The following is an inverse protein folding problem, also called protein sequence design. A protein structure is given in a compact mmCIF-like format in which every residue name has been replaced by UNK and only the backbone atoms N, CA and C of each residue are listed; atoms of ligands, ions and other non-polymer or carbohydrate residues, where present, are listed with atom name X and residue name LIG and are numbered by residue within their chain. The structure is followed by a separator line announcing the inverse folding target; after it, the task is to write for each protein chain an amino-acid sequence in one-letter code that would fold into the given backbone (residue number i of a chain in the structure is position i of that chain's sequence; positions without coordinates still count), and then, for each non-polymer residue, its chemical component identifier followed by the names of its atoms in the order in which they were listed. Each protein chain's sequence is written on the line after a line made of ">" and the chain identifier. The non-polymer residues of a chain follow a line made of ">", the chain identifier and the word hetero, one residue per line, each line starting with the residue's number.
data_IF_411840572383
#
_entry.id   IF_411840572383
#
_cell.length_a   1.000
_cell.length_b   1.000
_cell.length_c   1.000
_cell.angle_alpha   90.00
_cell.angle_beta   90.00
_cell.angle_gamma   90.00
#
_symmetry.space_group_name_H-M   'P 1'
#
loop_
_entity.id
_entity.type
_entity.pdbx_description
1 polymer ?
#
# COMPACT_ATOMS: atom_id res chain seq x y z
N UNK A 1 0.29 15.17 8.97
CA UNK A 1 1.39 14.81 8.28
C UNK A 1 1.53 13.18 8.70
N UNK A 2 1.11 12.03 7.07
CA UNK A 2 1.28 10.70 7.63
C UNK A 2 2.93 10.90 7.22
N UNK A 3 3.82 10.21 8.46
CA UNK A 3 5.48 10.26 8.18
C UNK A 3 5.97 9.13 8.59
N UNK A 4 5.12 8.11 7.60
CA UNK A 4 5.91 6.82 8.10
C UNK A 4 5.96 6.30 6.34
N UNK A 5 7.30 5.51 6.65
CA UNK A 5 7.68 4.70 5.46
C UNK A 5 7.05 4.11 4.57
N UNK A 6 7.37 3.39 3.83
CA UNK A 6 5.98 1.87 2.64
C UNK A 6 5.26 1.36 3.78
N UNK A 7 6.00 0.79 4.64
CA UNK A 7 5.64 -0.18 5.61
C UNK A 7 4.27 0.35 6.47
N UNK A 8 4.59 1.09 6.96
CA UNK A 8 3.77 1.88 7.96
C UNK A 8 3.09 2.81 7.14
N UNK A 9 3.07 3.00 5.90
CA UNK A 9 1.60 3.50 5.18
C UNK A 9 0.93 2.09 4.97
N UNK A 10 1.29 0.87 4.30
CA UNK A 10 0.35 -0.43 4.61
C UNK A 10 0.04 -0.47 5.90
N UNK A 11 0.43 -0.31 6.64
CA UNK A 11 0.04 -1.12 8.00
C UNK A 11 -1.24 0.06 8.67
N UNK A 12 -0.91 1.15 8.21
CA UNK A 12 -2.09 2.38 8.93
C UNK A 12 -3.76 2.03 7.67
N UNK A 13 -3.10 2.15 6.42
CA UNK A 13 -4.21 1.02 5.52
C UNK A 13 -5.22 -0.05 6.33
N UNK A 14 -4.46 -0.91 6.62
CA UNK A 14 -4.75 -2.34 6.91
C UNK A 14 -5.53 -2.39 8.18
N UNK A 15 -5.27 -1.14 8.76
CA UNK A 15 -5.76 -0.90 10.42
C UNK A 15 -7.04 -0.32 10.05
N UNK A 16 -7.17 0.71 9.06
CA UNK A 16 -8.10 1.46 8.82
C UNK A 16 -9.35 0.15 8.14
N UNK A 17 -8.93 -0.23 6.85
CA UNK A 17 -9.75 -1.61 6.73
C UNK A 17 -10.03 -2.55 7.49
N UNK A 18 -9.14 -2.59 8.51
CA UNK A 18 -9.82 -3.43 9.71
C UNK A 18 -11.32 -2.81 10.50
N UNK A 19 -10.91 -1.73 10.69
CA UNK A 19 -12.00 -0.74 11.51
C UNK A 19 -12.88 -0.77 10.55
N UNK A 20 -13.00 -0.50 9.19
CA UNK A 20 -14.17 -0.49 8.35
C UNK A 20 -14.90 -1.34 8.50
N UNK A 21 -14.35 -2.83 8.39
CA UNK A 21 -15.02 -4.00 8.62
C UNK A 21 -15.88 -4.23 9.66
N UNK A 22 -15.12 -3.98 10.73
CA UNK A 22 -15.92 -4.31 12.00
C UNK A 22 -16.57 -2.92 12.12
N UNK A 23 -17.02 -2.02 11.85
CA UNK A 23 -17.58 -1.42 11.92
C UNK A 23 -19.41 -1.71 11.38
N UNK A 24 -18.99 -1.72 10.00
CA UNK A 24 -19.49 -3.29 8.62
C UNK A 24 -20.28 -3.88 9.19
N UNK A 25 -19.68 -4.86 10.46
CA UNK A 25 -20.05 -5.92 10.92
C UNK A 25 -20.96 -5.64 11.71
N UNK A 26 -20.52 -4.62 13.06
CA UNK A 26 -21.78 -4.10 14.11
C UNK A 26 -22.74 -3.36 13.54
N UNK A 27 -23.32 -2.87 12.08
CA UNK A 27 -24.39 -2.50 11.41
C UNK A 27 -24.55 -2.91 10.37
N UNK A 28 -24.63 -4.71 10.39
CA UNK A 28 -24.97 -5.53 10.26
C UNK A 28 -24.96 -5.41 8.35
N UNK A 29 -23.79 -4.65 7.84
CA UNK A 29 -23.53 -4.10 6.59
C UNK A 29 -22.62 -4.75 5.58
N UNK A 30 -21.47 -5.56 7.01
CA UNK A 30 -20.58 -6.20 6.40
C UNK A 30 -20.83 -7.40 5.69
N UNK A 31 -20.72 -8.07 4.26
CA UNK A 31 -21.48 -9.32 3.24
C UNK A 31 -19.55 -9.14 2.02
N UNK A 32 -19.89 -10.34 1.49
CA UNK A 32 -18.95 -10.39 0.71
C UNK A 32 -18.33 -9.10 -0.04
N UNK A 33 -18.97 -8.46 -0.42
CA UNK A 33 -18.43 -6.94 -1.16
C UNK A 33 -17.63 -6.12 -0.57
N UNK A 34 -18.09 -5.75 0.80
CA UNK A 34 -17.68 -5.06 1.51
C UNK A 34 -16.35 -5.98 1.81
N UNK A 35 -16.16 -7.26 1.79
CA UNK A 35 -14.59 -8.15 1.84
C UNK A 35 -14.05 -8.00 1.03
N UNK A 36 -14.38 -7.80 -0.06
CA UNK A 36 -13.56 -7.98 -1.75
C UNK A 36 -13.12 -6.55 -1.70
N UNK A 37 -14.04 -5.28 -1.84
CA UNK A 37 -13.70 -4.12 -1.78
C UNK A 37 -12.47 -4.02 -0.69
N UNK A 38 -12.48 -4.45 0.72
CA UNK A 38 -11.40 -3.64 1.79
C UNK A 38 -10.05 -4.41 1.10
N UNK A 39 -10.38 -5.66 0.90
CA UNK A 39 -8.98 -6.19 0.35
C UNK A 39 -8.28 -6.28 -0.82
N UNK A 40 -9.30 -5.27 -1.89
CA UNK A 40 -8.80 -4.65 -2.98
C UNK A 40 -7.89 -3.34 -2.58
N UNK A 41 -8.83 -2.44 -1.54
CA UNK A 41 -7.99 -1.48 -1.10
C UNK A 41 -6.69 -1.69 -0.73
N UNK A 42 -6.73 -2.64 0.31
CA UNK A 42 -4.96 -3.10 0.76
C UNK A 42 -4.17 -3.92 0.10
N UNK A 43 -4.92 -4.09 -0.80
CA UNK A 43 -3.43 -5.15 -2.72
C UNK A 43 -3.54 -4.14 -3.16
N UNK A 44 -4.37 -3.06 -3.44
CA UNK A 44 -3.62 -1.79 -4.30
C UNK A 44 -2.50 -0.98 -3.68
N UNK A 45 -2.60 -0.50 -2.21
CA UNK A 45 -1.54 -0.14 -1.90
C UNK A 45 -0.41 -0.52 -1.58
N UNK A 46 -0.35 -2.62 -1.60
CA UNK A 46 0.54 -2.73 -1.67
C UNK A 46 1.56 -2.91 -3.19
N UNK A 47 0.64 -3.11 -3.93
CA UNK A 47 0.85 -2.69 -5.39
C UNK A 47 1.59 -1.71 -5.53
N UNK A 48 1.03 -0.51 -5.12
CA UNK A 48 2.00 0.88 -5.51
C UNK A 48 3.25 0.78 -4.52
N UNK A 49 3.06 0.43 -3.31
CA UNK A 49 4.55 0.56 -2.70
C UNK A 49 5.66 -0.16 -3.71
N UNK A 50 5.53 -1.50 -3.92
CA UNK A 50 5.98 -1.89 -4.91
C UNK A 50 6.18 -1.34 -6.03
N UNK A 51 5.68 -1.08 -7.20
CA UNK A 51 5.57 -0.13 -8.13
C UNK A 51 6.99 1.18 -7.73
N UNK A 52 6.97 1.81 -6.51
CA UNK A 52 7.85 3.17 -6.23
C UNK A 52 8.90 2.41 -6.05
N UNK A 53 9.03 1.24 -5.14
CA UNK A 53 10.04 0.71 -4.88
C UNK A 53 11.06 0.25 -6.31
N UNK A 54 10.19 -0.67 -7.32
CA UNK A 54 11.27 -0.93 -8.34
C UNK A 54 11.27 0.59 -9.03
N UNK A 55 10.78 1.68 -9.17
CA UNK A 55 11.15 2.94 -10.12
C UNK A 55 12.08 3.69 -9.49
N UNK A 56 12.52 3.52 -8.20
CA UNK A 56 13.63 3.82 -7.49
C UNK A 56 14.73 3.21 -7.73
N UNK A 57 14.82 1.79 -7.77
CA UNK A 57 15.81 0.89 -7.77
C UNK A 57 16.32 1.24 -9.56
N UNK A 58 15.57 1.39 -10.06
CA UNK A 58 15.57 1.66 -11.38
C UNK A 58 16.73 2.94 -12.31
N UNK A 59 15.93 4.28 -10.81
CA UNK A 59 16.52 5.11 -11.30
C UNK A 59 18.16 5.28 -10.62
N UNK A 60 18.02 4.89 -9.57
CA UNK A 60 19.48 4.33 -8.58
C UNK A 60 20.33 3.95 -9.20
N UNK A 61 20.08 2.63 -9.89
CA UNK A 61 20.75 1.77 -10.64
C UNK A 61 21.49 2.61 -12.11
N UNK A 62 20.40 3.35 -12.92
CA UNK A 62 20.91 3.67 -13.91
C UNK A 62 21.84 4.92 -13.37
N UNK A 63 21.93 5.84 -12.62
CA UNK A 63 22.27 6.98 -12.03
C UNK A 63 23.87 6.03 -11.50
N UNK A 64 24.54 5.14 -11.49
CA UNK A 64 25.06 4.25 -10.55
C UNK A 64 25.91 3.50 -12.17
N UNK A 65 25.44 3.23 -13.45
CA UNK A 65 25.85 3.24 -14.10
C UNK A 65 26.44 4.13 -15.03
N UNK A 66 25.53 4.96 -15.10
CA UNK A 66 26.60 6.46 -15.38
C UNK A 66 27.44 7.03 -15.32
N UNK A 67 27.85 7.09 -14.02
CA UNK A 67 28.72 7.72 -12.79
C UNK A 67 29.71 6.87 -13.06
N UNK A 68 29.67 5.34 -13.52
CA UNK A 68 30.60 4.43 -13.76
C UNK A 68 31.25 4.52 -15.44
N UNK A 69 30.39 5.50 -16.24
CA UNK A 69 30.89 5.81 -17.70
C UNK A 69 31.43 7.23 -18.33
N UNK A 70 31.89 7.61 -16.71
CA UNK A 70 32.06 9.44 -16.62
C UNK A 70 33.85 8.69 -15.99
#
# INVERSE_FOLDING_TARGET
>A
MVTGGAREQLADVTAAAVAVAVESARTGKYNVETARTLAAVVGEMGARIVGDAELRGFSTGWQEAMATRA
#
